data_IF_696632343207
#
_entry.id   IF_696632343207
#
_cell.length_a   1.000
_cell.length_b   1.000
_cell.length_c   1.000
_cell.angle_alpha   90.00
_cell.angle_beta   90.00
_cell.angle_gamma   90.00
#
_symmetry.space_group_name_H-M   'P 1'
#
loop_
_entity.id
_entity.type
_entity.pdbx_description
1 polymer ?
#
# COMPACT_ATOMS: atom_id res chain seq x y z
N UNK A 1 7.26 -24.97 14.91
CA UNK A 1 7.31 -24.38 14.36
C UNK A 1 6.64 -22.59 13.72
N UNK A 2 6.26 -22.12 14.77
CA UNK A 2 5.88 -20.87 14.56
C UNK A 2 6.51 -20.06 14.13
N UNK A 3 7.61 -19.59 14.32
CA UNK A 3 8.51 -18.82 14.12
C UNK A 3 8.68 -19.33 12.32
N UNK A 4 9.07 -20.46 11.73
CA UNK A 4 8.81 -20.39 10.30
C UNK A 4 7.81 -19.58 9.53
N UNK A 5 6.44 -19.94 10.40
CA UNK A 5 5.11 -19.52 9.65
C UNK A 5 5.18 -17.70 9.83
N UNK A 6 5.79 -17.19 10.55
CA UNK A 6 5.89 -15.60 11.26
C UNK A 6 6.39 -15.36 9.96
N UNK A 7 7.98 -16.17 9.84
CA UNK A 7 8.60 -15.37 8.85
C UNK A 7 8.14 -15.63 7.61
N UNK A 8 7.22 -16.77 6.92
CA UNK A 8 6.49 -16.98 5.78
C UNK A 8 5.71 -15.67 5.64
N UNK A 9 4.99 -15.61 6.27
CA UNK A 9 3.60 -14.22 6.27
C UNK A 9 4.59 -13.31 6.38
N UNK A 10 5.80 -12.59 7.21
CA UNK A 10 6.40 -11.52 6.78
C UNK A 10 6.54 -11.56 5.66
N UNK A 11 7.20 -12.57 4.64
CA UNK A 11 7.83 -12.54 3.47
C UNK A 11 6.68 -12.54 2.45
N UNK A 12 5.42 -13.04 2.76
CA UNK A 12 4.05 -13.20 1.73
C UNK A 12 3.74 -11.67 1.90
N UNK A 13 3.84 -10.37 3.04
CA UNK A 13 3.54 -9.41 3.23
C UNK A 13 4.29 -8.34 2.31
N UNK A 14 5.79 -8.77 2.39
CA UNK A 14 6.97 -7.95 1.53
C UNK A 14 6.72 -7.98 -0.31
N UNK A 15 6.66 -9.72 -0.49
CA UNK A 15 6.00 -9.51 -1.81
C UNK A 15 5.18 -9.06 -2.36
N UNK A 16 3.92 -9.09 -1.67
CA UNK A 16 2.60 -7.69 -1.94
C UNK A 16 2.81 -7.03 -2.28
N UNK A 17 3.94 -6.37 -1.28
CA UNK A 17 4.02 -4.61 -1.53
C UNK A 17 4.96 -4.46 -2.42
N UNK A 18 6.14 -5.42 -2.96
CA UNK A 18 7.08 -5.62 -4.39
C UNK A 18 6.30 -4.90 -5.58
N UNK A 19 5.41 -5.44 -5.37
CA UNK A 19 4.88 -6.99 -6.61
C UNK A 19 3.86 -5.53 -6.67
N UNK A 20 3.18 -4.84 -5.99
CA UNK A 20 2.18 -3.80 -6.46
C UNK A 20 3.28 -2.27 -6.43
N UNK A 21 4.20 -2.17 -5.94
CA UNK A 21 5.31 -1.01 -6.13
C UNK A 21 5.39 -1.05 -7.69
N UNK A 22 5.84 -2.71 -7.86
CA UNK A 22 6.19 -2.57 -9.37
C UNK A 22 4.79 -2.14 -10.77
N UNK A 23 3.67 -2.80 -10.07
CA UNK A 23 2.98 -2.25 -11.18
C UNK A 23 2.08 -1.24 -11.72
N UNK A 24 2.71 -0.24 -9.81
CA UNK A 24 2.97 1.37 -10.26
C UNK A 24 3.56 2.11 -11.36
N UNK A 25 4.56 1.14 -11.83
CA UNK A 25 5.73 2.07 -12.48
C UNK A 25 5.37 2.32 -13.66
N UNK A 26 4.23 1.84 -14.56
CA UNK A 26 3.91 1.63 -16.02
C UNK A 26 3.01 3.03 -16.21
N UNK A 27 2.49 3.49 -14.84
CA UNK A 27 1.37 4.81 -14.74
C UNK A 27 0.18 4.38 -15.67
N UNK A 28 -0.75 3.52 -16.03
CA UNK A 28 -1.39 3.45 -17.01
C UNK A 28 -2.66 3.67 -15.76
N UNK A 29 -3.95 3.50 -16.73
CA UNK A 29 -5.23 3.59 -15.78
C UNK A 29 -5.50 3.42 -14.93
N UNK A 30 -5.72 1.69 -15.00
CA UNK A 30 -5.69 1.06 -13.83
C UNK A 30 -4.51 0.92 -13.00
N UNK A 31 -3.52 1.41 -13.22
CA UNK A 31 -2.46 1.44 -11.37
C UNK A 31 -2.74 3.06 -11.41
N UNK A 32 -3.06 3.79 -11.83
CA UNK A 32 -3.55 5.07 -11.28
C UNK A 32 -4.78 4.90 -10.24
N UNK A 33 -5.87 4.50 -10.90
CA UNK A 33 -6.88 4.08 -10.21
C UNK A 33 -6.67 3.12 -8.62
N UNK A 34 -5.71 2.20 -9.20
CA UNK A 34 -5.56 1.65 -8.11
C UNK A 34 -4.81 1.96 -7.07
N UNK A 35 -3.68 2.89 -7.22
CA UNK A 35 -2.81 3.62 -6.06
C UNK A 35 -3.97 4.04 -5.37
N UNK A 36 -4.70 5.00 -6.33
CA UNK A 36 -5.79 5.82 -5.07
C UNK A 36 -6.89 5.30 -4.30
N UNK A 37 -6.88 4.22 -4.99
CA UNK A 37 -7.65 3.05 -3.96
C UNK A 37 -7.15 2.26 -2.94
N UNK A 38 -6.16 2.35 -3.00
CA UNK A 38 -5.17 1.40 -1.55
C UNK A 38 -4.82 3.02 -0.51
N UNK A 39 -4.47 4.09 -1.14
CA UNK A 39 -4.07 4.94 -0.57
C UNK A 39 -5.07 5.55 0.78
N UNK A 40 -6.60 5.77 -0.39
CA UNK A 40 -7.32 6.02 0.39
C UNK A 40 -8.19 5.18 1.55
N UNK A 41 -7.54 3.77 1.39
CA UNK A 41 -8.07 2.98 2.88
C UNK A 41 -7.21 3.37 4.07
N UNK A 42 -5.93 4.08 3.68
CA UNK A 42 -5.01 4.44 4.94
C UNK A 42 -6.17 5.68 5.66
N UNK A 43 -6.69 6.27 4.92
CA UNK A 43 -7.78 7.37 4.89
C UNK A 43 -8.82 7.02 6.38
N UNK A 44 -9.37 5.52 5.98
CA UNK A 44 -9.88 4.93 7.15
C UNK A 44 -9.88 5.21 8.20
N UNK A 45 -8.79 5.17 8.74
CA UNK A 45 -8.18 4.59 9.99
C UNK A 45 -8.38 6.10 10.93
N UNK A 46 -9.51 6.04 11.84
CA UNK A 46 -10.04 7.30 12.95
C UNK A 46 -8.76 8.06 13.48
N UNK A 47 -8.71 9.15 13.57
CA UNK A 47 -7.68 10.18 14.03
C UNK A 47 -6.06 11.01 13.59
N UNK A 48 -5.95 9.72 12.44
CA UNK A 48 -4.61 9.33 12.12
C UNK A 48 -4.81 9.89 10.23
N UNK A 49 -6.00 9.41 9.80
CA UNK A 49 -6.23 8.52 8.77
C UNK A 49 -5.90 10.08 7.06
N UNK A 50 -6.19 10.58 7.75
CA UNK A 50 -6.28 11.99 6.71
C UNK A 50 -4.60 12.14 6.28
N UNK A 51 -4.00 12.43 7.60
CA UNK A 51 -2.32 13.27 8.08
C UNK A 51 -1.83 12.02 6.83
N UNK A 52 -1.85 10.00 7.11
CA UNK A 52 -1.43 9.42 7.02
C UNK A 52 -1.45 9.40 5.61
N UNK A 53 -2.75 9.21 5.07
CA UNK A 53 -2.93 9.07 3.44
C UNK A 53 -2.16 10.14 2.43
N UNK A 54 -2.35 11.79 3.08
CA UNK A 54 -1.52 12.33 2.48
C UNK A 54 0.07 12.47 2.72
N UNK A 55 0.84 12.08 3.73
CA UNK A 55 1.65 11.43 3.42
C UNK A 55 2.34 10.26 3.03
N UNK A 56 1.45 8.99 2.95
CA UNK A 56 1.95 7.84 2.06
C UNK A 56 1.64 8.78 0.44
N UNK A 57 0.99 9.44 -0.25
CA UNK A 57 0.99 10.21 -1.45
C UNK A 57 1.82 11.06 -1.70
N UNK A 58 2.54 11.85 -0.85
CA UNK A 58 3.60 13.27 -1.10
C UNK A 58 3.24 14.57 -1.33
N UNK A 59 1.56 14.51 -1.63
CA UNK A 59 0.73 15.85 -2.44
C UNK A 59 -0.64 15.86 -2.21
N UNK A 60 -0.94 16.84 -2.14
CA UNK A 60 -2.58 16.76 -2.22
C UNK A 60 -3.32 16.76 -3.46
N UNK A 61 -2.61 16.51 -4.39
CA UNK A 61 -3.39 16.42 -5.59
C UNK A 61 -4.55 15.81 -5.80
#
# INVERSE_FOLDING_TARGET
RELIWIFGMLIYLVLMAEAFMGYLLPWGQMSYWGAQVIVNLFGAIPVIGDDLSLWIRGDYL
#
